data_IF_012183015120
#
_entry.id   IF_012183015120
#
_cell.length_a   1.000
_cell.length_b   1.000
_cell.length_c   1.000
_cell.angle_alpha   90.00
_cell.angle_beta   90.00
_cell.angle_gamma   90.00
#
_symmetry.space_group_name_H-M   'P 1'
#
loop_
_entity.id
_entity.type
_entity.pdbx_description
1 polymer ?
#
# COMPACT_ATOMS: atom_id res chain seq x y z
N UNK A 1 3.99 -25.21 0.80
CA UNK A 1 4.12 -23.72 1.72
C UNK A 1 2.97 -23.13 0.82
N UNK A 2 2.61 -21.86 1.77
CA UNK A 2 1.64 -20.80 0.72
C UNK A 2 2.33 -19.94 -0.35
N UNK A 3 1.16 -20.15 -1.49
CA UNK A 3 2.41 -19.64 -2.46
C UNK A 3 2.48 -17.97 -2.44
N UNK A 4 1.52 -17.78 -1.49
CA UNK A 4 0.77 -16.50 -1.76
C UNK A 4 1.09 -15.08 -0.57
N UNK A 5 1.44 -14.17 -1.27
CA UNK A 5 1.47 -12.98 -0.40
C UNK A 5 0.28 -12.27 0.02
N UNK A 6 0.30 -11.68 0.76
CA UNK A 6 -1.30 -11.17 1.41
C UNK A 6 -0.65 -9.79 1.92
N UNK A 7 -0.89 -8.48 1.31
CA UNK A 7 -0.36 -7.07 1.78
C UNK A 7 -1.64 -6.54 1.48
N UNK A 8 -2.22 -5.41 2.73
CA UNK A 8 -3.40 -4.45 2.69
C UNK A 8 -4.43 -5.18 2.06
N UNK A 9 -4.41 -6.50 2.50
CA UNK A 9 -5.92 -7.23 2.19
C UNK A 9 -5.76 -7.61 0.36
N UNK A 10 -4.84 -7.97 -0.02
CA UNK A 10 -4.71 -8.38 -1.46
C UNK A 10 -3.91 -9.25 -1.38
N UNK A 11 -4.15 -10.34 -1.93
CA UNK A 11 -3.52 -11.32 -2.38
C UNK A 11 -2.92 -11.15 -3.65
N UNK A 12 -1.50 -12.21 -3.73
CA UNK A 12 -0.59 -12.30 -5.08
C UNK A 12 -0.64 -14.03 -5.11
N UNK A 13 -0.55 -14.61 -5.58
CA UNK A 13 0.28 -16.25 -6.04
C UNK A 13 1.29 -15.87 -6.66
N UNK A 14 2.37 -16.34 -5.62
CA UNK A 14 3.85 -16.10 -6.36
C UNK A 14 4.27 -18.01 -7.40
N UNK A 15 3.03 -18.67 -7.22
CA UNK A 15 3.53 -19.70 -8.00
C UNK A 15 3.32 -19.53 -9.67
N UNK A 16 1.70 -18.96 -9.78
CA UNK A 16 1.50 -18.70 -11.30
C UNK A 16 2.15 -17.57 -11.88
N UNK A 17 3.59 -16.62 -11.14
CA UNK A 17 4.22 -15.87 -11.54
C UNK A 17 5.58 -16.06 -12.37
N UNK A 18 5.71 -17.53 -12.58
CA UNK A 18 7.18 -17.92 -13.57
C UNK A 18 6.49 -17.01 -14.99
N UNK A 19 5.45 -16.46 -15.53
CA UNK A 19 5.11 -15.67 -15.98
C UNK A 19 5.60 -14.19 -16.55
N UNK A 20 5.63 -13.45 -15.00
CA UNK A 20 6.16 -12.41 -14.98
C UNK A 20 7.71 -12.36 -14.77
N UNK A 21 7.88 -12.24 -16.35
CA UNK A 21 9.77 -12.31 -15.97
C UNK A 21 10.47 -11.24 -14.81
N UNK A 22 11.31 -12.32 -14.23
CA UNK A 22 12.17 -10.85 -12.62
C UNK A 22 11.90 -9.80 -13.34
N UNK A 23 10.94 -8.48 -12.44
CA UNK A 23 11.15 -7.33 -12.53
C UNK A 23 12.49 -6.72 -12.12
N UNK A 24 13.08 -6.11 -13.00
CA UNK A 24 14.25 -5.49 -12.16
C UNK A 24 13.46 -3.98 -11.80
N UNK A 25 14.60 -4.06 -10.53
CA UNK A 25 14.24 -2.46 -10.06
C UNK A 25 14.44 -1.43 -10.08
N UNK A 26 15.07 -1.54 -11.60
CA UNK A 26 15.26 -0.40 -12.30
C UNK A 26 14.25 0.90 -12.10
N UNK A 27 13.04 0.69 -12.12
CA UNK A 27 12.31 2.42 -11.84
C UNK A 27 11.53 2.20 -10.12
N UNK A 28 12.10 1.09 -9.46
CA UNK A 28 11.94 1.26 -7.75
C UNK A 28 13.21 0.79 -6.88
N UNK A 29 13.20 1.64 -5.66
CA UNK A 29 13.95 0.93 -4.83
C UNK A 29 13.37 -0.03 -3.90
N UNK A 30 11.78 -0.03 -4.05
CA UNK A 30 11.13 -1.10 -3.21
C UNK A 30 10.74 -1.69 -3.36
N UNK A 31 11.40 -2.54 -2.61
CA UNK A 31 11.10 -4.39 -2.71
C UNK A 31 10.96 -5.32 -1.70
N UNK A 32 10.05 -6.58 -1.85
CA UNK A 32 9.42 -7.43 -1.25
C UNK A 32 10.29 -8.66 -0.80
N UNK A 33 11.06 -8.81 0.17
CA UNK A 33 11.79 -10.36 0.57
C UNK A 33 10.82 -11.13 1.42
N UNK A 34 10.44 -12.56 0.45
CA UNK A 34 10.49 -13.50 1.49
C UNK A 34 11.51 -14.46 2.02
N UNK A 35 11.55 -14.62 3.15
CA UNK A 35 12.16 -15.90 3.69
C UNK A 35 11.96 -17.05 4.09
N UNK A 36 12.64 -18.50 3.72
CA UNK A 36 11.78 -19.85 3.44
C UNK A 36 11.16 -20.10 5.33
N UNK A 37 11.97 -19.09 6.45
CA UNK A 37 11.56 -19.35 8.20
C UNK A 37 12.08 -17.77 8.58
N UNK A 38 11.46 -17.71 10.01
CA UNK A 38 11.65 -15.97 10.34
C UNK A 38 13.05 -15.72 10.03
N UNK A 39 13.71 -14.31 9.91
CA UNK A 39 14.78 -14.04 9.54
C UNK A 39 15.77 -13.86 11.00
N UNK A 40 16.75 -14.88 11.02
CA UNK A 40 17.45 -14.81 12.57
C UNK A 40 18.59 -13.29 12.20
N UNK A 41 18.95 -12.63 13.58
CA UNK A 41 19.56 -11.83 13.24
C UNK A 41 21.17 -11.97 12.40
N UNK A 42 21.23 -13.15 12.08
CA UNK A 42 22.37 -12.74 11.13
C UNK A 42 22.31 -12.58 9.81
N UNK A 43 20.89 -13.54 9.54
CA UNK A 43 20.51 -13.48 8.43
C UNK A 43 20.05 -11.87 8.31
N UNK A 44 19.36 -11.36 8.75
CA UNK A 44 19.33 -9.30 8.92
C UNK A 44 20.75 -8.93 8.68
N UNK A 45 21.77 -9.20 9.52
CA UNK A 45 22.52 -8.58 8.95
C UNK A 45 23.49 -8.94 8.00
N UNK A 46 23.00 -9.66 6.85
CA UNK A 46 23.67 -10.22 5.47
C UNK A 46 22.80 -9.41 4.89
N UNK A 47 21.60 -9.41 4.77
CA UNK A 47 20.85 -8.42 3.96
C UNK A 47 21.41 -7.41 3.77
N UNK A 48 21.39 -6.27 5.24
CA UNK A 48 22.21 -5.37 5.74
C UNK A 48 23.15 -4.95 4.63
N UNK A 49 24.14 -5.70 4.96
CA UNK A 49 25.37 -5.71 4.51
C UNK A 49 25.56 -5.68 2.58
N UNK A 50 24.28 -6.66 2.24
CA UNK A 50 24.09 -6.29 0.80
C UNK A 50 23.16 -5.12 0.24
N UNK A 51 22.75 -3.73 1.09
CA UNK A 51 22.56 -2.99 0.97
C UNK A 51 20.81 -3.10 1.02
N UNK A 52 20.33 -4.34 1.73
CA UNK A 52 18.82 -3.80 1.81
C UNK A 52 18.48 -3.01 3.51
N UNK A 53 17.68 -2.51 3.30
CA UNK A 53 17.23 -1.77 4.53
C UNK A 53 15.55 -2.37 4.91
N UNK A 54 15.38 -2.85 6.27
CA UNK A 54 14.59 -4.06 5.98
C UNK A 54 13.33 -2.82 7.26
N UNK A 55 12.26 -2.33 6.34
CA UNK A 55 11.24 -1.24 6.81
C UNK A 55 10.59 -1.65 7.66
N UNK A 56 9.50 -2.83 7.34
CA UNK A 56 8.39 -3.39 7.65
C UNK A 56 8.37 -5.01 7.40
N UNK A 57 7.55 -5.78 8.40
CA UNK A 57 6.69 -7.02 8.20
C UNK A 57 5.87 -7.09 7.81
N UNK A 58 5.22 -7.50 6.51
CA UNK A 58 4.04 -6.99 6.04
C UNK A 58 3.18 -8.37 5.48
N UNK A 59 4.08 -9.92 6.02
CA UNK A 59 2.93 -11.11 6.28
C UNK A 59 4.06 -11.85 6.26
N UNK A 60 3.38 -13.32 6.88
CA UNK A 60 4.16 -14.60 7.39
C UNK A 60 5.58 -14.63 6.45
N UNK A 61 6.95 -14.69 6.97
CA UNK A 61 8.35 -14.19 7.02
C UNK A 61 8.33 -13.23 5.33
N UNK A 62 7.42 -12.40 5.57
CA UNK A 62 7.77 -11.48 4.47
C UNK A 62 8.02 -9.95 4.87
N UNK A 63 8.91 -9.33 4.15
CA UNK A 63 9.60 -8.11 4.76
C UNK A 63 9.63 -7.28 3.68
N UNK A 64 9.06 -6.16 4.08
CA UNK A 64 8.62 -4.81 3.15
C UNK A 64 10.52 -4.14 2.90
N UNK A 65 11.21 -3.83 2.17
CA UNK A 65 12.70 -2.90 2.15
C UNK A 65 12.54 -2.42 1.03
N UNK A 66 13.83 -1.44 1.57
CA UNK A 66 14.59 -0.52 0.65
C UNK A 66 15.79 -0.98 0.05
N UNK A 67 16.09 -1.25 -1.65
CA UNK A 67 16.87 -1.53 -1.89
C UNK A 67 17.40 -0.63 -3.09
N UNK A 68 18.50 0.00 -2.81
CA UNK A 68 19.16 0.95 -4.32
C UNK A 68 19.52 0.21 -5.64
N UNK A 69 19.53 -0.57 -5.50
CA UNK A 69 20.54 -1.42 -6.62
C UNK A 69 19.09 -2.03 -7.32
N UNK A 70 19.39 -1.89 -8.74
CA UNK A 70 18.32 -2.51 -9.71
C UNK A 70 18.52 -4.08 -9.92
N UNK A 71 19.69 -4.68 -9.63
CA UNK A 71 19.95 -6.11 -9.57
C UNK A 71 19.24 -6.85 -8.48
N UNK A 72 18.45 -7.70 -8.50
CA UNK A 72 17.84 -8.46 -7.63
C UNK A 72 18.20 -9.93 -7.68
N UNK A 73 19.03 -10.13 -8.77
CA UNK A 73 19.47 -11.34 -8.80
C UNK A 73 20.45 -11.43 -7.90
N UNK A 74 21.21 -10.50 -7.66
CA UNK A 74 22.71 -10.80 -6.46
C UNK A 74 22.04 -11.20 -4.90
N UNK A 75 20.80 -10.72 -4.46
CA UNK A 75 20.12 -11.15 -3.22
C UNK A 75 19.57 -12.29 -3.64
N UNK A 76 18.67 -12.88 -4.43
CA UNK A 76 18.12 -14.06 -5.04
C UNK A 76 19.53 -15.08 -4.74
N UNK A 77 20.81 -14.96 -5.38
CA UNK A 77 21.75 -16.07 -5.65
C UNK A 77 22.41 -16.33 -4.62
N UNK A 78 22.90 -14.88 -3.53
CA UNK A 78 23.66 -14.72 -2.13
C UNK A 78 23.10 -15.76 -1.06
N UNK A 79 21.49 -15.19 -0.69
CA UNK A 79 20.81 -15.36 0.23
C UNK A 79 19.97 -16.80 -0.08
N UNK A 80 20.81 -17.73 1.01
CA UNK A 80 19.74 -19.03 0.51
C UNK A 80 18.89 -19.41 1.07
N UNK A 81 18.36 -18.70 2.04
CA UNK A 81 17.60 -18.57 3.16
C UNK A 81 16.33 -17.78 2.55
N UNK A 82 16.56 -16.98 1.71
CA UNK A 82 15.79 -16.12 0.82
C UNK A 82 14.72 -17.45 0.30
N UNK A 83 13.48 -17.00 -0.19
CA UNK A 83 12.22 -18.17 -0.95
C UNK A 83 11.91 -16.93 -1.96
N UNK A 84 11.82 -15.98 -1.65
CA UNK A 84 11.42 -14.50 -3.34
C UNK A 84 11.84 -13.57 -2.47
N UNK A 85 11.97 -13.07 -3.99
CA UNK A 85 12.40 -11.49 -3.82
C UNK A 85 12.07 -10.86 -4.91
N UNK A 86 11.66 -9.73 -5.06
CA UNK A 86 10.63 -8.83 -6.33
C UNK A 86 10.39 -7.49 -5.67
N UNK A 87 10.12 -6.91 -6.53
CA UNK A 87 9.50 -5.48 -6.21
C UNK A 87 8.16 -5.29 -5.85
N UNK A 88 7.98 -4.40 -5.02
CA UNK A 88 6.81 -4.01 -4.43
C UNK A 88 5.46 -3.67 -5.42
N UNK A 89 4.54 -4.43 -5.59
CA UNK A 89 3.54 -4.55 -6.76
C UNK A 89 2.71 -3.33 -6.20
N UNK A 90 2.13 -3.18 -7.49
CA UNK A 90 1.26 -2.02 -7.37
C UNK A 90 -0.22 -2.32 -7.00
N UNK A 91 -0.57 -3.77 -6.99
CA UNK A 91 -1.57 -4.31 -6.48
C UNK A 91 -1.57 -4.77 -5.41
N UNK A 92 -0.94 -3.95 -4.51
CA UNK A 92 -0.59 -4.17 -2.78
C UNK A 92 -1.17 -2.72 -2.67
N UNK A 93 -0.99 -1.93 -3.25
CA UNK A 93 -1.30 -0.19 -2.90
C UNK A 93 -2.38 0.22 -1.98
N UNK A 94 -3.36 -0.08 -3.12
CA UNK A 94 -5.04 0.30 -2.70
C UNK A 94 -5.77 -0.95 -1.60
N UNK A 95 -5.95 -0.53 -0.46
CA UNK A 95 -6.19 -1.90 0.15
C UNK A 95 -7.57 -2.41 -0.58
N UNK A 96 -7.45 -4.03 0.13
CA UNK A 96 -9.22 -4.75 -0.86
C UNK A 96 -10.19 -4.01 -0.59
N UNK A 97 -10.51 -3.30 0.98
CA UNK A 97 -12.18 -3.01 1.36
C UNK A 97 -12.07 -1.46 0.38
N UNK A 98 -11.19 -0.53 0.04
CA UNK A 98 -11.22 0.67 -0.52
C UNK A 98 -12.13 0.29 -1.66
N UNK A 99 -11.20 -0.76 -2.51
CA UNK A 99 -11.47 -1.37 -3.48
C UNK A 99 -12.83 -1.96 -3.89
N UNK A 100 -13.27 -2.60 -2.45
CA UNK A 100 -14.83 -3.32 -2.96
C UNK A 100 -15.59 -2.17 -2.49
N UNK A 101 -15.56 -1.02 -1.91
CA UNK A 101 -16.56 -0.13 -1.74
C UNK A 101 -16.71 0.65 -2.95
N UNK A 102 -15.18 1.00 -3.53
CA UNK A 102 -15.64 1.96 -5.02
C UNK A 102 -16.41 0.42 -5.90
N UNK A 103 -16.24 -0.43 -6.29
CA UNK A 103 -17.18 -1.07 -7.01
C UNK A 103 -18.21 -1.22 -6.74
N UNK A 104 -18.81 -1.48 -5.53
CA UNK A 104 -20.05 -1.61 -4.92
C UNK A 104 -21.20 -0.72 -5.43
N UNK A 105 -20.07 1.00 -4.90
CA UNK A 105 -21.08 1.69 -5.14
C UNK A 105 -20.92 2.35 -6.94
N UNK A 106 -20.58 1.98 -7.58
CA UNK A 106 -20.72 1.94 -9.29
C UNK A 106 -21.82 0.95 -9.27
N UNK A 107 -22.31 0.09 -8.81
CA UNK A 107 -23.32 -1.01 -9.25
C UNK A 107 -24.59 -0.51 -8.35
N UNK A 108 -24.89 0.67 -7.30
CA UNK A 108 -26.28 0.92 -6.56
C UNK A 108 -27.08 1.67 -8.09
N UNK A 109 -26.98 1.54 -9.25
CA UNK A 109 -27.93 1.93 -10.15
C UNK A 109 -28.68 0.55 -10.69
N UNK A 110 -29.05 -0.44 -9.69
CA UNK A 110 -30.09 -1.91 -10.17
C UNK A 110 -30.79 -2.04 -8.84
N UNK A 111 -31.73 -2.22 -8.58
CA UNK A 111 -32.44 -2.30 -7.19
C UNK A 111 -33.01 -4.24 -7.07
N UNK A 112 -32.82 -4.50 -5.64
CA UNK A 112 -33.22 -5.66 -5.38
C UNK A 112 -32.51 -6.76 -5.12
N UNK A 113 -32.45 -7.30 -4.00
CA UNK A 113 -32.44 -8.34 -3.00
C UNK A 113 -30.49 -8.92 -3.03
N UNK A 114 -30.39 -8.57 -1.92
CA UNK A 114 -29.61 -9.72 -0.68
C UNK A 114 -29.57 -9.15 0.18
N UNK A 115 -29.77 -10.50 1.68
CA UNK A 115 -29.76 -9.95 3.24
C UNK A 115 -28.90 -10.70 3.23
N UNK A 116 -28.06 -9.66 4.30
CA UNK A 116 -26.26 -10.40 4.77
C UNK A 116 -25.28 -9.38 3.87
N UNK A 117 -24.77 -7.84 4.15
CA UNK A 117 -24.17 -7.18 4.33
C UNK A 117 -24.09 -6.33 5.72
N UNK A 118 -22.84 -6.28 6.28
CA UNK A 118 -22.39 -5.15 7.61
C UNK A 118 -22.45 -4.15 6.46
N UNK A 119 -23.28 -3.67 5.77
CA UNK A 119 -23.02 -2.24 5.00
C UNK A 119 -23.36 -1.14 6.55
N UNK A 120 -22.39 -0.49 7.18
CA UNK A 120 -22.11 0.43 7.59
C UNK A 120 -20.75 1.51 6.65
N UNK A 121 -21.31 1.87 5.05
CA UNK A 121 -21.00 2.88 4.53
C UNK A 121 -21.07 3.97 4.94
N UNK A 122 -19.80 4.16 4.95
CA UNK A 122 -19.16 5.73 5.06
C UNK A 122 -19.92 6.66 4.03
N UNK A 123 -20.84 7.19 4.30
CA UNK A 123 -21.65 7.87 2.84
C UNK A 123 -20.39 8.92 2.15
N UNK A 124 -20.23 8.67 0.73
CA UNK A 124 -19.54 9.57 0.49
C UNK A 124 -19.93 10.73 0.37
N UNK A 125 -19.34 11.65 0.89
CA UNK A 125 -19.83 12.85 1.41
C UNK A 125 -19.97 13.93 0.11
N UNK A 126 -20.24 14.45 -1.06
CA UNK A 126 -19.75 14.99 -2.27
C UNK A 126 -19.48 14.62 -3.14
N UNK A 127 -19.41 13.29 -3.27
CA UNK A 127 -19.07 12.55 -4.32
C UNK A 127 -17.24 12.10 -4.21
N UNK A 128 -16.96 12.19 -2.67
CA UNK A 128 -15.73 11.98 -2.52
C UNK A 128 -15.53 11.03 -1.05
N UNK A 129 -14.39 10.53 -1.31
CA UNK A 129 -13.98 9.39 -0.59
C UNK A 129 -12.54 10.13 0.54
N UNK A 130 -13.35 10.14 1.98
CA UNK A 130 -11.78 10.05 2.67
C UNK A 130 -11.02 9.35 2.62
N UNK A 131 -9.41 9.29 2.65
CA UNK A 131 -8.66 8.50 2.82
C UNK A 131 -7.49 8.78 2.99
N UNK A 132 -6.68 7.70 3.34
CA UNK A 132 -5.38 7.94 4.09
C UNK A 132 -4.37 6.89 3.37
N UNK A 133 -3.14 8.17 2.77
CA UNK A 133 -2.42 7.62 2.19
C UNK A 133 -1.09 7.46 2.72
N UNK A 134 -0.68 5.91 3.02
CA UNK A 134 0.95 5.69 3.81
C UNK A 134 1.72 5.63 2.65
N UNK A 135 2.46 6.79 2.85
CA UNK A 135 4.29 6.52 2.00
C UNK A 135 5.44 5.35 2.58
N UNK A 136 5.89 5.08 1.77
CA UNK A 136 6.88 4.00 1.99
C UNK A 136 8.37 4.58 3.09
N UNK A 137 9.17 4.14 3.60
CA UNK A 137 9.73 4.82 4.14
C UNK A 137 10.88 5.06 3.39
N UNK A 138 11.80 6.18 3.60
CA UNK A 138 11.90 7.16 3.19
C UNK A 138 11.77 7.60 1.48
N UNK A 139 10.59 8.05 1.38
CA UNK A 139 9.86 8.50 0.21
C UNK A 139 10.92 9.16 -0.63
N UNK A 140 11.23 8.42 -2.26
CA UNK A 140 11.81 9.05 -2.81
C UNK A 140 10.61 9.55 -4.26
N UNK A 141 9.99 10.41 -4.69
CA UNK A 141 10.50 11.88 -4.32
C UNK A 141 9.76 12.01 -2.63
N UNK A 142 10.01 13.49 -1.75
CA UNK A 142 9.74 13.99 -0.98
C UNK A 142 7.94 14.07 -0.60
N UNK A 143 7.71 13.70 0.62
CA UNK A 143 6.04 14.42 1.34
C UNK A 143 5.10 15.02 0.74
N UNK A 144 6.43 16.35 0.41
CA UNK A 144 6.14 17.73 0.18
C UNK A 144 5.83 17.71 -1.35
N UNK A 145 6.73 17.02 -2.59
CA UNK A 145 6.67 17.03 -3.63
C UNK A 145 5.48 15.94 -4.15
N UNK A 146 5.66 14.82 -3.35
CA UNK A 146 4.40 13.88 -3.71
C UNK A 146 3.08 14.73 -3.60
N UNK A 147 2.76 15.62 -2.89
CA UNK A 147 1.64 16.50 -2.37
C UNK A 147 1.60 16.80 -3.42
N UNK A 148 2.59 17.73 -4.03
CA UNK A 148 2.52 18.90 -4.74
C UNK A 148 2.24 18.45 -6.06
N UNK A 149 3.04 17.21 -6.84
CA UNK A 149 2.44 16.41 -7.35
C UNK A 149 0.63 15.72 -8.00
N UNK A 150 0.39 15.52 -6.77
CA UNK A 150 -0.87 15.11 -6.69
C UNK A 150 -1.94 16.25 -6.78
N UNK A 151 -1.65 17.38 -6.26
CA UNK A 151 -2.54 18.78 -6.42
C UNK A 151 -2.49 19.23 -7.79
N UNK A 152 -1.23 19.12 -8.62
CA UNK A 152 -1.08 19.60 -9.86
C UNK A 152 -1.63 18.86 -10.96
N UNK A 153 -1.61 17.62 -10.56
CA UNK A 153 -2.69 16.40 -11.35
C UNK A 153 -3.87 16.37 -11.01
N UNK A 154 -4.45 17.41 -10.42
CA UNK A 154 -5.55 17.35 -10.45
C UNK A 154 -6.43 16.35 -9.09
N UNK A 155 -5.76 15.26 -8.88
CA UNK A 155 -5.83 14.21 -7.83
C UNK A 155 -6.40 14.72 -6.67
N UNK A 156 -5.74 15.62 -5.88
CA UNK A 156 -6.17 15.72 -4.52
C UNK A 156 -6.18 17.36 -4.23
N UNK A 157 -7.23 17.68 -3.36
CA UNK A 157 -7.21 19.37 -3.16
C UNK A 157 -6.62 19.37 -1.98
N UNK A 158 -5.72 21.17 -2.27
CA UNK A 158 -4.91 21.60 -1.09
C UNK A 158 -5.91 21.65 -0.13
N UNK A 159 -6.68 22.21 -0.08
CA UNK A 159 -7.25 22.68 1.28
C UNK A 159 -8.19 21.29 2.05
N UNK A 160 -8.26 20.28 1.39
CA UNK A 160 -8.50 18.92 1.79
C UNK A 160 -7.43 18.07 2.19
N UNK A 161 -6.25 18.28 2.59
CA UNK A 161 -4.92 17.69 2.56
C UNK A 161 -4.42 18.21 3.86
N UNK A 162 -3.61 16.64 4.65
CA UNK A 162 -3.32 16.98 5.56
C UNK A 162 -1.99 16.55 5.40
N UNK A 163 -0.46 16.68 5.72
CA UNK A 163 0.63 15.86 5.80
C UNK A 163 1.34 15.92 6.73
N UNK A 164 1.78 14.43 7.11
CA UNK A 164 1.94 13.89 8.45
C UNK A 164 3.84 12.94 7.76
N UNK A 165 4.65 13.04 8.71
CA UNK A 165 5.70 12.18 8.48
C UNK A 165 4.98 10.87 7.89
N UNK A 166 5.35 10.46 6.61
CA UNK A 166 4.87 9.04 5.95
C UNK A 166 3.72 8.61 5.85
N UNK A 167 3.03 10.14 5.74
CA UNK A 167 1.50 10.04 5.63
C UNK A 167 0.47 11.09 4.98
N UNK A 168 -0.27 10.92 4.34
CA UNK A 168 -1.21 12.09 3.73
C UNK A 168 -2.71 11.90 3.91
N UNK A 169 -3.48 12.74 4.83
CA UNK A 169 -4.96 12.83 4.85
C UNK A 169 -5.40 13.59 3.53
N UNK A 170 -6.65 12.78 3.14
CA UNK A 170 -7.29 13.60 2.11
C UNK A 170 -8.27 13.19 1.71
N UNK A 171 -9.21 13.75 0.90
CA UNK A 171 -10.29 13.56 0.20
C UNK A 171 -10.05 13.27 -1.10
N UNK A 172 -10.56 12.31 -1.78
CA UNK A 172 -10.96 12.04 -3.30
C UNK A 172 -11.68 11.90 -4.54
N UNK A 173 -11.76 11.92 -5.33
CA UNK A 173 -12.65 11.30 -5.99
C UNK A 173 -12.57 9.86 -6.90
N UNK A 174 -13.46 9.16 -6.56
CA UNK A 174 -13.41 7.28 -7.03
C UNK A 174 -12.60 6.91 -8.50
N UNK A 175 -13.21 7.74 -9.10
CA UNK A 175 -12.26 7.88 -10.41
C UNK A 175 -10.62 8.02 -10.61
N UNK A 176 -10.04 8.55 -9.82
CA UNK A 176 -8.69 8.98 -9.15
C UNK A 176 -8.24 8.27 -8.16
N UNK A 177 -8.78 7.32 -7.93
CA UNK A 177 -8.44 6.18 -7.09
C UNK A 177 -7.50 5.63 -7.55
N UNK A 178 -6.99 4.79 -8.38
CA UNK A 178 -6.67 3.81 -9.07
C UNK A 178 -5.10 4.84 -9.45
N UNK A 179 -5.21 5.54 -9.58
CA UNK A 179 -4.00 6.65 -10.67
C UNK A 179 -2.82 6.77 -9.27
N UNK A 180 -3.04 6.55 -8.58
CA UNK A 180 -2.08 6.40 -6.96
C UNK A 180 -1.74 5.23 -6.88
N UNK A 181 -1.70 3.75 -8.03
CA UNK A 181 -1.07 3.05 -7.92
C UNK A 181 0.20 2.89 -8.48
N UNK A 182 0.09 4.08 -9.55
CA UNK A 182 1.29 4.69 -10.18
C UNK A 182 2.30 5.62 -9.50
N UNK A 183 2.13 5.61 -8.33
CA UNK A 183 3.12 6.75 -7.44
C UNK A 183 4.09 5.43 -6.70
N UNK A 184 5.33 5.35 -7.29
CA UNK A 184 6.07 4.26 -6.80
C UNK A 184 6.62 4.82 -5.36
N UNK A 185 5.87 5.85 -4.54
CA UNK A 185 6.50 6.18 -2.82
C UNK A 185 5.34 5.71 -2.37
N UNK A 186 4.28 5.88 -3.41
CA UNK A 186 2.72 5.07 -2.03
C UNK A 186 3.29 3.90 -1.75
N UNK A 187 2.78 3.32 -0.29
CA UNK A 187 3.00 2.07 0.35
C UNK A 187 1.40 1.49 -0.13
N UNK A 188 0.53 2.82 0.88
CA UNK A 188 -0.83 2.07 1.22
C UNK A 188 -1.97 3.28 0.99
N UNK A 189 -2.68 2.79 0.59
CA UNK A 189 -4.39 3.51 0.05
C UNK A 189 -5.24 2.94 1.24
N UNK A 190 -5.96 3.43 2.14
CA UNK A 190 -6.97 2.92 3.06
C UNK A 190 -8.08 4.35 3.41
N UNK A 191 -8.95 4.00 3.57
CA UNK A 191 -10.14 4.90 4.13
C UNK A 191 -10.18 5.23 5.47
N UNK A 192 -9.94 6.93 5.47
CA UNK A 192 -9.95 7.46 6.60
C UNK A 192 -11.15 6.76 7.50
N UNK A 193 -10.96 6.02 8.62
CA UNK A 193 -11.58 5.63 9.27
C UNK A 193 -11.76 7.15 10.34
N UNK A 194 -12.77 8.21 9.82
CA UNK A 194 -13.05 8.98 10.97
C UNK A 194 -13.50 8.81 12.26
N UNK A 195 -12.59 9.19 13.28
CA UNK A 195 -13.10 9.34 14.67
C UNK A 195 -14.08 10.10 14.86
N UNK A 196 -15.64 9.57 14.09
CA UNK A 196 -16.31 10.11 14.85
C UNK A 196 -16.86 10.15 16.15
N UNK A 197 -17.19 10.88 16.90
CA UNK A 197 -17.41 10.80 18.34
C UNK A 197 -16.21 10.86 19.64
N UNK A 198 -15.31 12.01 19.63
CA UNK A 198 -15.27 12.45 21.07
C UNK A 198 -14.73 13.99 21.45
N UNK A 199 -15.97 14.41 21.07
CA UNK A 199 -15.65 16.42 21.00
C UNK A 199 -17.52 16.90 21.44
N UNK A 200 -18.34 15.68 21.62
CA UNK A 200 -19.64 16.23 21.93
C UNK A 200 -20.29 15.94 23.52
N UNK A 201 -18.78 15.21 24.08
CA UNK A 201 -19.37 15.03 25.68
C UNK A 201 -18.73 15.72 26.31
N UNK A 202 -18.36 16.90 26.28
CA UNK A 202 -17.92 18.22 26.95
C UNK A 202 -18.82 19.44 26.77
N UNK A 203 -19.79 19.39 26.42
CA UNK A 203 -20.76 20.85 26.89
C UNK A 203 -20.83 20.46 28.80
N UNK A 204 -20.42 21.45 28.93
CA UNK A 204 -21.07 21.92 30.47
C UNK A 204 -22.16 21.87 30.58
N UNK A 205 -22.61 21.48 31.48
CA UNK A 205 -23.91 21.55 32.10
C UNK A 205 -23.44 21.59 33.54
#
# INVERSE_FOLDING_TARGET
MASTITINGNSLDLSTRQMLAFSAAANTRYIIIRSREALTDPEKGKLISSGVDITSYVDTNTYLCIYDSDNLEELRTRNKFLDHVDIYHRVFKIHANLKRRITTNSEENSPEDAPGALSAGIPFKDGTIPIVIGLHAQPKPTTEEIVRDLITGNLIKYKDTATYPGRIDTVISPQNIWALEAIDSIQSVTVAINKISQAEASGLI
#
